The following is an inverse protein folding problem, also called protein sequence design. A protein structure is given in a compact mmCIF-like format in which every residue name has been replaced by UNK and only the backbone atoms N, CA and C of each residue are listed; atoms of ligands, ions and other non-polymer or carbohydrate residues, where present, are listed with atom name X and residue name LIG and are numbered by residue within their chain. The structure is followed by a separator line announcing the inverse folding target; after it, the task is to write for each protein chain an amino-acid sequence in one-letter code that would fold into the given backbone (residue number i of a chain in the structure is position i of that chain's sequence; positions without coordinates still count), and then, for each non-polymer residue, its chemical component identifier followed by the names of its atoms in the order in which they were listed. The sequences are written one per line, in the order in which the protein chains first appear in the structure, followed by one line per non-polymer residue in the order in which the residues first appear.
data_IF_908004743085
#
_entry.id   IF_908004743085
#
_cell.length_a   1.000
_cell.length_b   1.000
_cell.length_c   1.000
_cell.angle_alpha   90.00
_cell.angle_beta   90.00
_cell.angle_gamma   90.00
#
_symmetry.space_group_name_H-M   'P 1'
#
loop_
_entity.id
_entity.type
_entity.pdbx_description
1 polymer ?
#
# COMPACT_ATOMS: atom_id res chain seq x y z
N UNK A 1 9.35 7.85 36.92
CA UNK A 1 9.91 9.27 36.34
C UNK A 1 9.78 9.09 35.01
N UNK A 2 9.24 9.60 33.94
CA UNK A 2 9.39 9.51 32.79
C UNK A 2 11.03 9.92 32.05
N UNK A 3 11.69 8.57 31.37
CA UNK A 3 13.20 8.75 30.81
C UNK A 3 13.24 9.81 29.95
N UNK A 4 13.37 10.68 30.29
CA UNK A 4 13.82 12.14 29.73
C UNK A 4 14.81 11.69 28.50
N UNK A 5 15.58 10.65 28.75
CA UNK A 5 16.86 10.15 27.84
C UNK A 5 16.40 9.76 26.50
N UNK A 6 15.40 8.83 26.79
CA UNK A 6 14.48 7.83 26.34
C UNK A 6 13.60 9.10 25.02
N UNK A 7 12.62 9.66 25.71
CA UNK A 7 12.07 10.69 25.05
C UNK A 7 12.65 11.25 23.72
N UNK A 8 14.27 11.99 24.05
CA UNK A 8 15.12 12.84 23.71
C UNK A 8 15.70 11.68 22.36
N UNK A 9 16.05 10.43 22.65
CA UNK A 9 16.66 9.37 21.80
C UNK A 9 15.41 9.16 20.91
N UNK A 10 14.53 8.49 21.25
CA UNK A 10 12.78 8.76 20.40
C UNK A 10 12.83 9.95 19.09
N UNK A 11 12.71 11.06 19.86
CA UNK A 11 12.74 12.39 19.03
C UNK A 11 13.91 12.39 17.95
N UNK A 12 14.71 12.60 18.57
CA UNK A 12 16.34 12.86 17.80
C UNK A 12 16.20 11.41 16.68
N UNK A 13 16.24 10.05 16.80
CA UNK A 13 16.00 8.93 16.16
C UNK A 13 14.50 9.29 14.69
N UNK A 14 13.05 9.52 15.49
CA UNK A 14 12.50 10.08 14.22
C UNK A 14 12.59 11.43 13.84
N UNK A 15 13.47 12.35 14.37
CA UNK A 15 13.78 13.31 13.39
C UNK A 15 14.53 13.09 12.16
N UNK A 16 15.44 12.35 12.64
CA UNK A 16 17.40 12.21 11.63
C UNK A 16 16.72 10.43 10.78
N UNK A 17 15.92 9.84 11.22
CA UNK A 17 15.91 8.64 10.61
C UNK A 17 14.54 8.33 10.13
N UNK A 18 13.46 9.19 10.70
CA UNK A 18 11.81 8.78 10.03
C UNK A 18 11.51 7.52 10.86
N UNK A 19 10.26 7.30 10.59
CA UNK A 19 9.63 6.06 11.49
C UNK A 19 9.08 4.97 10.49
N UNK A 20 8.70 3.89 11.16
CA UNK A 20 7.76 3.12 10.02
C UNK A 20 6.73 3.19 11.39
N UNK A 21 5.63 3.23 10.37
CA UNK A 21 3.92 3.44 11.22
C UNK A 21 2.93 2.39 10.56
N UNK A 22 2.29 1.27 11.63
CA UNK A 22 1.39 0.35 10.82
C UNK A 22 0.36 1.07 9.96
N UNK A 23 0.02 0.57 8.60
CA UNK A 23 -1.02 1.42 7.97
C UNK A 23 -2.18 1.32 8.76
N UNK A 24 -3.03 2.33 9.19
CA UNK A 24 -4.27 2.42 9.71
C UNK A 24 -5.26 3.53 9.19
N UNK A 25 -6.28 3.14 9.45
CA UNK A 25 -7.95 4.53 8.88
C UNK A 25 -7.02 5.49 9.24
N UNK A 26 -6.90 6.15 10.05
CA UNK A 26 -6.05 7.73 10.01
C UNK A 26 -4.90 8.42 9.32
N UNK A 27 -3.98 7.30 9.15
CA UNK A 27 -2.52 7.74 8.71
C UNK A 27 -2.84 7.21 7.36
N UNK A 28 -3.70 6.35 6.63
CA UNK A 28 -3.43 6.46 5.14
C UNK A 28 -3.74 7.28 4.12
N UNK A 29 -2.63 8.07 3.51
CA UNK A 29 -2.80 9.37 3.12
C UNK A 29 -2.66 8.43 1.72
N UNK A 30 -3.48 8.90 0.64
CA UNK A 30 -3.46 8.70 -0.78
C UNK A 30 -2.43 10.06 -1.69
N UNK A 31 -1.40 9.78 -2.24
CA UNK A 31 -0.62 10.70 -3.05
C UNK A 31 -1.67 10.75 -4.45
N UNK A 32 -1.72 12.53 -4.68
CA UNK A 32 -2.16 12.65 -6.19
C UNK A 32 -0.49 12.12 -7.08
N UNK A 33 -1.29 12.42 -8.51
CA UNK A 33 0.37 12.03 -9.25
C UNK A 33 1.09 12.67 -9.42
N UNK A 34 0.71 14.44 -9.07
CA UNK A 34 1.36 15.32 -8.50
C UNK A 34 2.30 15.22 -7.43
N UNK A 35 2.00 14.59 -6.47
CA UNK A 35 2.59 14.17 -5.28
C UNK A 35 3.73 13.39 -5.37
N UNK A 36 3.72 11.84 -6.17
CA UNK A 36 4.69 11.36 -6.43
C UNK A 36 6.04 11.89 -6.98
N UNK A 37 6.94 11.35 -6.63
CA UNK A 37 8.50 11.87 -6.73
C UNK A 37 8.64 11.12 -8.07
N UNK A 38 9.10 11.75 -9.41
CA UNK A 38 9.80 11.48 -10.28
C UNK A 38 11.33 10.51 -10.14
N UNK A 39 11.30 9.43 -11.17
CA UNK A 39 12.75 8.45 -10.60
C UNK A 39 13.95 9.20 -10.85
N UNK A 40 13.76 10.25 -11.25
CA UNK A 40 14.92 10.95 -11.75
C UNK A 40 15.48 12.01 -10.58
N UNK A 41 14.31 12.65 -9.86
CA UNK A 41 14.42 13.24 -8.67
C UNK A 41 14.27 12.70 -7.19
N UNK A 42 14.49 11.52 -6.67
CA UNK A 42 15.03 10.59 -6.13
C UNK A 42 15.43 9.34 -6.11
N UNK A 43 16.33 9.79 -7.68
CA UNK A 43 17.63 8.77 -8.58
C UNK A 43 17.04 6.76 -8.36
N UNK A 44 16.02 6.81 -8.64
CA UNK A 44 15.67 5.30 -8.77
C UNK A 44 15.31 4.64 -9.62
N UNK A 45 15.64 3.31 -10.05
CA UNK A 45 15.06 2.24 -10.97
C UNK A 45 13.69 2.04 -11.44
N UNK A 46 13.04 2.61 -12.36
CA UNK A 46 11.30 2.81 -12.60
C UNK A 46 11.09 0.95 -12.86
N UNK A 47 12.45 0.26 -13.01
CA UNK A 47 11.97 -1.31 -13.02
C UNK A 47 11.41 -2.04 -11.68
N UNK A 48 11.21 -1.32 -10.86
CA UNK A 48 11.45 -2.00 -9.43
C UNK A 48 9.70 -1.16 -9.18
N UNK A 49 9.61 -0.97 -9.52
CA UNK A 49 7.82 -0.30 -9.44
C UNK A 49 6.96 -1.59 -9.30
N UNK A 50 6.85 -2.38 -8.31
CA UNK A 50 5.54 -3.22 -8.56
C UNK A 50 4.53 -2.57 -8.54
N UNK A 51 3.99 -2.50 -9.82
CA UNK A 51 2.28 -2.63 -10.13
C UNK A 51 1.31 -3.81 -9.14
N UNK A 52 1.23 -3.59 -8.47
CA UNK A 52 0.33 -5.00 -7.72
C UNK A 52 -0.72 -5.66 -8.72
N UNK A 53 -0.92 -6.30 -9.53
CA UNK A 53 -1.77 -6.94 -10.02
C UNK A 53 -2.07 -8.21 -8.83
N UNK A 54 -3.06 -7.72 -7.78
CA UNK A 54 -3.70 -8.55 -7.02
C UNK A 54 -4.64 -9.76 -7.50
N UNK A 55 -4.72 -9.70 -8.48
CA UNK A 55 -5.40 -10.86 -8.95
C UNK A 55 -5.00 -12.65 -8.96
N UNK A 56 -4.00 -12.31 -9.63
CA UNK A 56 -3.10 -13.32 -9.61
C UNK A 56 -2.74 -14.42 -8.59
N UNK A 57 -2.59 -13.13 -7.97
CA UNK A 57 -1.45 -14.02 -6.10
C UNK A 57 -2.44 -14.72 -5.30
N UNK A 58 -3.97 -14.76 -5.27
CA UNK A 58 -5.43 -15.81 -4.92
C UNK A 58 -6.04 -16.53 -5.64
N UNK A 59 -5.80 -17.88 -5.16
CA UNK A 59 -6.80 -18.77 -6.12
C UNK A 59 -8.52 -18.77 -5.56
N UNK A 60 -8.70 -18.30 -6.41
CA UNK A 60 -10.44 -17.99 -6.19
C UNK A 60 -11.30 -18.92 -5.08
N UNK A 61 -12.27 -18.21 -5.13
CA UNK A 61 -12.75 -19.03 -3.95
C UNK A 61 -13.21 -20.21 -3.91
N UNK A 62 -13.96 -20.47 -5.51
CA UNK A 62 -14.52 -21.86 -5.92
C UNK A 62 -12.90 -22.73 -6.48
N UNK A 63 -11.76 -22.02 -6.70
CA UNK A 63 -10.85 -23.03 -6.76
C UNK A 63 -10.41 -23.50 -5.47
N UNK A 64 -11.04 -23.08 -4.36
CA UNK A 64 -10.10 -23.46 -2.94
C UNK A 64 -11.52 -24.35 -2.80
N UNK A 65 -12.28 -24.24 -3.01
CA UNK A 65 -13.61 -25.53 -2.78
C UNK A 65 -13.77 -26.36 -3.47
N UNK A 66 -13.46 -26.22 -4.85
CA UNK A 66 -13.26 -27.24 -5.52
C UNK A 66 -11.76 -28.10 -5.07
N UNK A 67 -10.61 -28.04 -4.77
CA UNK A 67 -9.87 -28.77 -3.94
C UNK A 67 -9.94 -29.31 -2.51
N UNK A 68 -11.20 -28.50 -2.14
CA UNK A 68 -11.60 -28.82 -0.65
C UNK A 68 -12.39 -30.08 -0.32
N UNK A 69 -13.24 -29.91 -2.04
CA UNK A 69 -13.93 -30.85 -2.16
C UNK A 69 -13.45 -32.41 -2.44
N UNK A 70 -12.18 -32.12 -3.29
CA UNK A 70 -11.38 -33.45 -3.56
C UNK A 70 -10.90 -33.76 -2.84
N UNK A 71 -9.90 -32.94 -1.98
CA UNK A 71 -9.13 -33.74 -0.81
C UNK A 71 -10.35 -34.74 0.58
N UNK A 72 -11.81 -33.92 0.26
CA UNK A 72 -12.60 -34.41 1.42
C UNK A 72 -13.34 -35.60 0.84
N UNK A 73 -13.30 -35.99 -0.73
CA UNK A 73 -14.38 -36.73 -1.42
C UNK A 73 -15.85 -36.55 -0.70
N UNK A 74 -16.19 -38.04 -0.20
CA UNK A 74 -17.07 -38.34 0.16
C UNK A 74 -17.72 -37.98 1.74
N UNK A 75 -16.43 -37.70 2.42
CA UNK A 75 -16.39 -37.06 3.86
C UNK A 75 -16.99 -35.70 3.72
N UNK A 76 -17.39 -34.78 2.42
CA UNK A 76 -17.48 -32.96 2.53
C UNK A 76 -18.72 -33.18 2.53
N UNK A 77 -19.19 -32.28 4.06
CA UNK A 77 -20.59 -32.03 4.19
C UNK A 77 -21.11 -30.58 4.73
N UNK A 78 -21.42 -30.01 3.52
CA UNK A 78 -21.52 -28.76 3.24
C UNK A 78 -22.76 -28.41 4.97
N UNK A 79 -22.52 -27.17 5.56
CA UNK A 79 -23.42 -26.68 6.63
C UNK A 79 -24.51 -26.72 6.15
N UNK A 80 -25.53 -26.84 6.76
CA UNK A 80 -27.39 -27.09 6.62
C UNK A 80 -27.63 -25.73 7.19
N UNK A 81 -28.71 -25.78 6.86
CA UNK A 81 -29.86 -24.25 6.96
C UNK A 81 -29.83 -23.96 8.55
N UNK A 82 -28.96 -23.43 9.05
CA UNK A 82 -28.90 -23.45 11.08
C UNK A 82 -27.97 -23.65 11.70
N UNK A 83 -26.77 -24.71 10.82
CA UNK A 83 -25.42 -24.73 11.16
C UNK A 83 -24.73 -23.12 11.92
N UNK A 84 -23.98 -23.45 12.87
CA UNK A 84 -23.01 -21.99 13.17
C UNK A 84 -22.04 -21.95 11.87
N UNK A 85 -21.78 -22.51 11.25
CA UNK A 85 -20.53 -22.93 10.22
C UNK A 85 -21.06 -22.08 8.83
N UNK A 86 -22.44 -21.90 8.86
CA UNK A 86 -22.99 -21.60 7.71
C UNK A 86 -23.17 -20.08 7.38
N UNK A 87 -22.72 -19.20 6.83
CA UNK A 87 -22.67 -17.64 6.76
C UNK A 87 -24.60 -17.23 7.04
N UNK A 88 -24.59 -16.72 7.83
CA UNK A 88 -25.42 -15.34 8.25
C UNK A 88 -26.59 -15.68 7.67
N UNK A 89 -27.91 -15.42 7.29
CA UNK A 89 -28.49 -14.55 6.17
C UNK A 89 -28.62 -12.93 5.60
N UNK A 90 -28.28 -12.60 6.64
CA UNK A 90 -27.60 -11.02 5.97
C UNK A 90 -26.71 -11.06 5.09
N UNK A 91 -25.56 -11.31 5.85
CA UNK A 91 -24.17 -11.48 5.06
C UNK A 91 -24.64 -12.27 3.20
N UNK A 92 -24.99 -12.99 3.40
CA UNK A 92 -25.76 -13.65 1.89
C UNK A 92 -26.92 -12.58 1.06
N UNK A 93 -27.75 -11.82 1.71
CA UNK A 93 -28.36 -10.55 1.22
C UNK A 93 -27.40 -9.44 0.58
N UNK A 94 -26.07 -9.43 1.62
CA UNK A 94 -25.12 -8.14 1.03
C UNK A 94 -24.38 -8.73 0.13
N UNK A 95 -24.23 -9.91 -0.09
CA UNK A 95 -23.11 -10.56 -1.23
C UNK A 95 -24.16 -10.72 -2.41
N UNK A 96 -25.11 -10.41 -2.66
CA UNK A 96 -26.54 -10.79 -3.82
C UNK A 96 -25.74 -9.13 -4.06
N UNK A 97 -25.90 -8.39 -3.44
CA UNK A 97 -26.07 -6.96 -4.51
C UNK A 97 -25.20 -6.49 -5.40
N UNK A 98 -26.23 -5.83 -6.26
CA UNK A 98 -25.98 -5.79 -7.72
C UNK A 98 -24.15 -4.72 -7.36
N UNK A 99 -23.03 -5.14 -9.06
CA UNK A 99 -21.97 -4.21 -9.07
C UNK A 99 -22.54 -2.75 -9.54
N UNK A 100 -22.18 -1.44 -8.53
CA UNK A 100 -22.32 0.03 -9.17
C UNK A 100 -20.98 -0.06 -10.47
N UNK A 101 -21.60 0.70 -11.23
CA UNK A 101 -20.36 1.15 -12.31
C UNK A 101 -20.63 2.91 -12.68
N UNK A 102 -19.54 3.48 -12.78
CA UNK A 102 -19.87 5.10 -12.82
C UNK A 102 -19.25 5.37 -14.47
N UNK A 103 -19.85 6.40 -15.03
CA UNK A 103 -19.69 6.54 -16.60
C UNK A 103 -18.25 7.94 -16.18
N UNK A 104 -17.35 7.82 -16.33
CA UNK A 104 -16.04 8.88 -16.01
C UNK A 104 -16.72 10.81 -16.78
N UNK A 105 -17.41 10.51 -17.42
CA UNK A 105 -17.49 11.91 -18.27
C UNK A 105 -19.27 12.34 -18.20
N UNK A 106 -20.11 11.25 -18.14
CA UNK A 106 -21.52 11.64 -17.57
C UNK A 106 -21.80 11.73 -16.04
N UNK A 107 -21.08 10.80 -14.93
CA UNK A 107 -21.45 10.61 -13.78
C UNK A 107 -22.09 9.62 -13.67
N UNK A 108 -22.78 8.92 -14.62
CA UNK A 108 -24.04 8.11 -14.86
C UNK A 108 -23.70 6.54 -14.00
N UNK A 109 -25.03 6.30 -13.04
CA UNK A 109 -24.42 5.12 -12.36
C UNK A 109 -24.97 3.91 -13.16
N UNK A 110 -24.55 2.75 -13.38
CA UNK A 110 -25.00 1.34 -13.94
C UNK A 110 -24.66 0.52 -13.15
N UNK A 111 -26.11 -0.45 -13.24
CA UNK A 111 -25.82 -2.00 -12.29
C UNK A 111 -25.34 -3.29 -13.13
N UNK A 112 -24.59 -3.96 -12.63
CA UNK A 112 -24.25 -4.81 -13.23
C UNK A 112 -24.41 -5.89 -11.86
N UNK A 113 -24.80 -7.52 -12.11
CA UNK A 113 -24.90 -8.57 -11.50
C UNK A 113 -23.38 -9.21 -11.76
N UNK A 114 -22.63 -8.81 -12.40
CA UNK A 114 -21.27 -9.31 -12.61
C UNK A 114 -20.26 -8.09 -12.33
N UNK A 115 -19.13 -8.83 -11.88
CA UNK A 115 -17.75 -8.15 -12.00
C UNK A 115 -17.14 -8.19 -13.25
N UNK A 116 -17.33 -7.19 -14.20
CA UNK A 116 -16.26 -7.15 -15.58
C UNK A 116 -15.93 -5.83 -15.85
N UNK A 117 -15.58 -5.96 -17.08
CA UNK A 117 -15.08 -4.50 -17.79
C UNK A 117 -16.25 -3.94 -18.73
N UNK A 118 -16.89 -3.25 -18.28
CA UNK A 118 -18.16 -2.39 -19.19
C UNK A 118 -17.94 -1.66 -20.25
N UNK A 119 -18.20 -1.22 -21.43
CA UNK A 119 -18.48 -0.05 -22.32
C UNK A 119 -19.17 0.08 -22.41
N UNK A 120 -19.79 1.65 -22.78
CA UNK A 120 -20.98 2.17 -22.79
C UNK A 120 -20.24 3.52 -23.85
N UNK A 121 -20.74 3.74 -25.06
CA UNK A 121 -20.31 5.32 -26.22
C UNK A 121 -18.79 4.86 -25.94
N UNK A 122 -18.34 3.89 -26.40
CA UNK A 122 -16.89 3.53 -26.97
C UNK A 122 -16.10 3.81 -25.62
N UNK A 123 -16.65 4.34 -24.33
CA UNK A 123 -15.70 4.83 -23.25
C UNK A 123 -15.89 3.77 -22.19
N UNK A 124 -14.53 2.95 -21.30
CA UNK A 124 -14.62 2.10 -20.12
C UNK A 124 -15.14 2.64 -19.10
N UNK A 125 -16.38 1.86 -18.46
CA UNK A 125 -17.09 1.82 -17.42
C UNK A 125 -16.18 1.55 -16.29
N UNK A 126 -15.95 2.81 -14.83
CA UNK A 126 -15.39 2.57 -13.38
C UNK A 126 -16.22 1.69 -12.79
N UNK A 127 -15.39 0.75 -12.14
CA UNK A 127 -16.71 0.26 -11.17
C UNK A 127 -16.64 1.43 -9.85
N UNK A 128 -18.03 1.22 -9.62
CA UNK A 128 -18.53 2.16 -8.63
C UNK A 128 -18.20 1.65 -7.32
N UNK A 129 -17.49 0.10 -7.28
CA UNK A 129 -16.75 -0.64 -6.21
C UNK A 129 -15.20 -0.20 -6.28
N UNK A 130 -14.75 1.02 -5.55
CA UNK A 130 -13.98 0.91 -4.42
C UNK A 130 -13.37 -0.01 -4.03
N UNK A 131 -11.81 0.21 -5.10
CA UNK A 131 -10.40 -0.79 -4.39
C UNK A 131 -10.04 0.14 -3.41
N UNK A 132 -10.52 0.18 -1.97
CA UNK A 132 -11.06 0.85 -1.21
C UNK A 132 -10.36 0.70 0.62
N UNK A 133 -9.32 0.90 0.54
CA UNK A 133 -9.32 2.29 1.30
C UNK A 133 -9.45 3.50 0.75
N UNK A 134 -10.91 3.82 0.53
CA UNK A 134 -11.74 5.20 -0.40
C UNK A 134 -11.31 5.22 -1.89
N UNK A 135 -10.75 4.54 -2.70
CA UNK A 135 -11.12 4.29 -4.16
C UNK A 135 -9.84 4.43 -4.72
N UNK A 136 -8.66 4.65 -4.39
CA UNK A 136 -7.70 4.73 -4.83
C UNK A 136 -6.45 3.97 -4.25
N UNK A 137 -5.94 3.19 -5.58
CA UNK A 137 -4.37 2.53 -5.45
C UNK A 137 -3.49 3.03 -5.57
N UNK A 138 -2.62 2.80 -4.39
CA UNK A 138 -1.16 3.49 -3.91
C UNK A 138 0.07 2.35 -5.07
N UNK A 139 0.74 3.43 -5.53
CA UNK A 139 2.06 2.59 -6.20
C UNK A 139 3.15 2.39 -5.26
N UNK A 140 3.07 0.70 -5.07
CA UNK A 140 4.46 0.77 -3.82
C UNK A 140 5.73 1.28 -4.32
N UNK A 141 6.73 0.91 -3.22
CA UNK A 141 8.35 1.47 -3.85
C UNK A 141 8.57 2.88 -4.26
N UNK A 142 7.40 3.48 -4.21
CA UNK A 142 7.42 4.94 -5.22
C UNK A 142 7.08 6.04 -4.28
N UNK A 143 8.46 6.35 -3.64
CA UNK A 143 8.36 7.41 -2.93
C UNK A 143 7.39 9.06 -2.84
N UNK A 144 6.60 9.41 -2.28
CA UNK A 144 5.65 10.38 -2.10
C UNK A 144 6.11 11.84 -1.46
N UNK A 145 6.03 12.74 -1.58
CA UNK A 145 6.18 14.00 -0.59
C UNK A 145 4.98 14.32 0.52
N UNK A 146 5.20 14.38 1.42
CA UNK A 146 4.28 14.81 2.69
C UNK A 146 4.44 16.51 3.36
N UNK A 147 3.89 16.96 2.40
CA UNK A 147 4.28 18.83 2.58
C UNK A 147 3.87 19.16 4.22
N UNK A 148 2.48 18.69 4.69
CA UNK A 148 2.26 18.43 6.12
C UNK A 148 2.75 17.58 7.18
N UNK A 149 3.73 16.54 6.30
CA UNK A 149 3.73 15.42 7.41
C UNK A 149 5.25 15.81 8.31
N UNK A 150 4.85 15.06 8.88
CA UNK A 150 6.20 14.84 10.00
C UNK A 150 7.90 14.27 9.67
N UNK A 151 7.76 13.85 8.03
CA UNK A 151 8.78 13.83 7.51
C UNK A 151 8.54 13.98 5.44
N UNK A 152 9.36 14.63 4.94
CA UNK A 152 9.44 14.74 4.04
C UNK A 152 8.89 13.82 2.54
N UNK A 153 9.46 12.91 2.87
CA UNK A 153 8.78 11.97 1.94
C UNK A 153 8.33 10.54 2.57
N UNK A 154 7.65 10.14 2.30
CA UNK A 154 6.56 8.43 2.61
C UNK A 154 6.97 7.61 1.47
N UNK A 155 6.56 6.24 1.78
CA UNK A 155 6.85 5.59 0.69
C UNK A 155 6.09 4.33 1.69
N UNK A 156 5.17 3.64 0.46
CA UNK A 156 4.60 2.50 0.67
C UNK A 156 5.15 1.31 0.39
N UNK A 157 5.77 0.07 1.65
CA UNK A 157 6.43 -1.06 1.03
C UNK A 157 5.71 -1.97 1.73
N UNK A 158 5.99 -3.60 1.81
CA UNK A 158 5.59 -4.47 2.05
C UNK A 158 6.49 -4.59 3.13
N UNK A 159 5.97 -5.46 4.43
CA UNK A 159 7.05 -5.85 5.09
C UNK A 159 7.28 -7.30 4.39
N UNK A 160 8.45 -8.43 5.98
CA UNK A 160 8.02 -10.11 5.48
C UNK A 160 7.01 -10.39 6.03
N UNK A 161 5.94 -10.01 7.07
CA UNK A 161 4.88 -10.51 7.08
C UNK A 161 3.82 -10.65 6.41
N UNK A 162 4.11 -9.75 5.07
CA UNK A 162 2.85 -9.53 3.83
C UNK A 162 2.44 -8.31 4.15
N UNK A 163 1.99 -7.42 5.25
CA UNK A 163 1.73 -6.06 5.48
C UNK A 163 2.42 -5.22 4.66
N UNK A 164 1.11 -4.08 3.90
CA UNK A 164 2.25 -2.90 3.94
C UNK A 164 2.23 -2.18 4.92
N UNK A 165 3.13 -1.17 4.91
CA UNK A 165 3.67 0.14 6.06
C UNK A 165 4.07 1.00 4.95
N UNK A 166 3.60 1.79 6.16
CA UNK A 166 3.91 3.59 5.54
C UNK A 166 5.47 3.97 6.36
N UNK A 167 6.16 3.90 5.46
CA UNK A 167 8.00 4.74 5.78
C UNK A 167 7.84 5.69 5.73
N UNK A 168 8.16 6.58 6.41
CA UNK A 168 8.63 8.30 6.48
C UNK A 168 9.83 8.20 6.56
N UNK A 169 10.46 9.25 5.86
CA UNK A 169 11.87 9.51 5.86
C UNK A 169 12.08 11.07 5.30
N UNK A 170 13.51 11.12 5.34
CA UNK A 170 13.91 12.69 5.07
C UNK A 170 13.79 13.67 5.97
N UNK A 171 14.62 14.65 5.47
CA UNK A 171 14.06 16.09 7.07
C UNK A 171 13.20 16.83 5.87
N UNK A 172 11.94 17.56 6.34
CA UNK A 172 10.86 18.31 6.21
C UNK A 172 11.98 20.14 5.82
N UNK A 173 12.58 20.48 6.56
CA UNK A 173 13.21 21.44 6.50
C UNK A 173 14.84 21.36 6.09
N UNK A 174 15.32 20.67 5.75
CA UNK A 174 16.69 20.25 5.13
C UNK A 174 16.87 19.78 3.57
N UNK A 175 17.70 20.28 3.00
CA UNK A 175 17.97 19.81 1.10
C UNK A 175 19.20 19.02 1.44
N UNK A 176 19.40 17.77 0.78
CA UNK A 176 20.41 17.23 0.69
C UNK A 176 21.35 17.60 -0.45
N UNK A 177 22.80 17.77 0.00
CA UNK A 177 23.59 18.78 -1.08
C UNK A 177 24.48 17.85 -1.25
N UNK A 178 23.93 17.19 -2.98
CA UNK A 178 24.59 16.09 -3.60
C UNK A 178 25.72 16.45 -4.49
N UNK A 179 25.30 18.15 -5.09
CA UNK A 179 26.35 18.34 -5.40
C UNK A 179 27.58 18.40 -4.77
N UNK A 180 27.89 17.79 -3.45
CA UNK A 180 29.04 17.82 -2.72
C UNK A 180 29.57 16.64 -2.54
N UNK A 181 30.38 16.17 -3.31
CA UNK A 181 30.86 14.07 -3.36
C UNK A 181 31.30 14.07 -1.73
N UNK A 182 32.05 15.07 -0.88
CA UNK A 182 32.49 14.67 0.23
C UNK A 182 31.25 14.74 1.66
N UNK A 183 30.08 15.33 1.58
CA UNK A 183 28.71 15.48 2.02
C UNK A 183 28.25 13.40 1.56
N UNK A 184 28.52 13.19 0.23
CA UNK A 184 27.89 12.41 0.06
C UNK A 184 28.43 11.10 1.00
N UNK A 185 30.06 11.07 0.70
CA UNK A 185 30.77 9.74 1.32
C UNK A 185 30.39 9.96 2.69
N UNK A 186 30.54 11.50 3.73
CA UNK A 186 29.94 11.12 4.71
C UNK A 186 28.94 10.56 5.43
N UNK A 187 28.19 10.66 4.60
CA UNK A 187 26.71 10.67 4.80
C UNK A 187 26.57 8.53 4.83
N UNK A 188 27.49 8.34 4.16
CA UNK A 188 26.92 6.89 3.33
C UNK A 188 28.13 5.94 4.67
N UNK A 189 28.82 6.53 5.01
CA UNK A 189 29.71 6.12 6.17
C UNK A 189 29.04 6.28 7.40
N UNK A 190 28.67 6.90 7.70
CA UNK A 190 27.98 7.15 9.40
C UNK A 190 26.72 6.37 8.97
N UNK A 191 26.18 6.28 8.10
CA UNK A 191 24.60 5.01 7.94
C UNK A 191 24.95 3.75 7.62
N UNK A 192 26.22 3.17 7.47
CA UNK A 192 26.87 1.95 6.70
C UNK A 192 25.96 1.58 5.19
N UNK A 193 25.46 2.43 4.54
CA UNK A 193 25.19 2.56 3.40
C UNK A 193 25.07 1.28 2.39
N UNK A 194 26.31 0.62 2.63
CA UNK A 194 26.97 -0.74 1.52
C UNK A 194 25.84 -1.49 2.31
N UNK A 195 25.22 -1.90 3.40
CA UNK A 195 24.29 -2.93 3.82
C UNK A 195 23.26 -1.92 4.56
N UNK A 196 22.30 -1.31 3.76
CA UNK A 196 21.36 -0.10 4.63
C UNK A 196 19.85 -1.36 5.25
N UNK A 197 20.15 -2.34 5.21
CA UNK A 197 18.89 -3.33 5.25
C UNK A 197 17.69 -3.43 4.42
N UNK A 198 17.05 -4.05 4.96
CA UNK A 198 15.74 -4.05 4.31
C UNK A 198 14.57 -2.85 3.75
N UNK A 199 14.09 -3.10 3.17
CA UNK A 199 13.03 -2.08 2.06
C UNK A 199 12.39 -1.23 3.14
N UNK A 200 11.51 -1.79 4.34
CA UNK A 200 10.99 -1.36 5.01
C UNK A 200 11.28 -0.27 6.05
N UNK A 201 12.77 -0.37 6.26
CA UNK A 201 13.80 0.49 6.94
C UNK A 201 13.78 1.70 6.61
N UNK A 202 13.71 3.01 7.10
CA UNK A 202 14.06 4.97 6.42
C UNK A 202 15.31 4.45 6.17
N UNK A 203 16.26 3.85 6.86
CA UNK A 203 17.68 3.89 6.07
C UNK A 203 17.92 3.22 4.80
N UNK A 204 16.75 2.08 4.58
CA UNK A 204 17.22 1.70 2.93
C UNK A 204 17.01 2.65 2.12
N UNK A 205 15.36 4.12 2.23
CA UNK A 205 15.70 5.38 1.88
C UNK A 205 16.10 6.13 1.71
N UNK A 206 16.82 6.58 2.97
CA UNK A 206 17.40 7.82 3.24
C UNK A 206 19.03 7.38 2.38
N UNK A 207 19.53 6.17 2.50
CA UNK A 207 20.73 5.87 1.61
C UNK A 207 20.76 5.74 0.02
N UNK A 208 19.17 5.25 -0.38
CA UNK A 208 19.11 5.30 -1.64
C UNK A 208 18.95 6.53 -2.01
N UNK A 209 18.29 7.86 -1.58
CA UNK A 209 18.04 8.97 -1.80
C UNK A 209 19.57 9.90 -1.34
N UNK A 210 20.37 9.36 -1.38
CA UNK A 210 21.88 10.08 -1.36
C UNK A 210 23.22 10.04 -2.36
#
# INVERSE_FOLDING_TARGET
MPDYIAEADEKFYFESYGSEEELTEDNYVVPQEEDYVSAEEVYYEESEVEELDLSVAKPGLWENIRKKKEREGKNYKPAKRGDKDRPDPESWKKAQNKYKYKDPKTGEIYEYERRGIYKKDGRTLIPAQAAEYQGRKVKLGKPFRTPKGPKKFSVYVKNPKGNVVKVNFGDPNMKIKKNIPGRRKNFRARHNCDNPGPRHKARYWSCRAW
#
